data_IF_059336729617
#
_entry.id   IF_059336729617
#
_cell.length_a   1.000
_cell.length_b   1.000
_cell.length_c   1.000
_cell.angle_alpha   90.00
_cell.angle_beta   90.00
_cell.angle_gamma   90.00
#
_symmetry.space_group_name_H-M   'P 1'
#
loop_
_entity.id
_entity.type
_entity.pdbx_description
1 polymer ?
#
# COMPACT_ATOMS: atom_id res chain seq x y z
N UNK A 1 45.67 37.62 22.90
CA UNK A 1 44.29 36.84 23.12
C UNK A 1 43.65 37.80 23.11
N UNK A 2 42.56 38.37 22.03
CA UNK A 2 41.57 38.71 21.78
C UNK A 2 40.05 37.75 21.73
N UNK A 3 39.22 38.50 23.12
CA UNK A 3 38.23 37.60 23.36
C UNK A 3 37.26 37.76 22.43
N UNK A 4 36.88 35.95 22.67
CA UNK A 4 35.44 35.99 21.20
C UNK A 4 34.54 36.93 22.41
N UNK A 5 33.50 37.66 21.12
CA UNK A 5 32.55 38.20 22.07
C UNK A 5 31.53 37.49 22.54
N UNK A 6 30.72 38.33 23.11
CA UNK A 6 29.91 37.05 24.12
C UNK A 6 28.60 36.91 23.24
N UNK A 7 28.14 37.17 21.83
CA UNK A 7 27.17 36.78 21.25
C UNK A 7 27.75 36.02 19.86
N UNK A 8 26.82 35.04 18.98
CA UNK A 8 27.18 34.65 17.87
C UNK A 8 25.76 34.44 17.22
N UNK A 9 25.46 35.24 16.22
CA UNK A 9 24.48 35.23 15.03
C UNK A 9 25.13 34.13 13.74
N UNK A 10 24.22 32.90 13.96
CA UNK A 10 23.89 32.02 12.87
C UNK A 10 22.56 32.10 12.13
N UNK A 11 22.95 31.65 10.74
CA UNK A 11 21.54 31.59 10.59
C UNK A 11 21.22 30.22 11.01
N UNK A 12 19.42 30.10 10.42
CA UNK A 12 18.99 28.60 10.83
C UNK A 12 17.86 28.51 9.64
N UNK A 13 17.61 27.39 9.47
CA UNK A 13 15.85 26.60 8.57
C UNK A 13 14.95 25.80 9.53
N UNK A 14 14.04 26.05 9.32
CA UNK A 14 12.94 25.34 9.72
C UNK A 14 12.72 24.62 8.70
N UNK A 15 13.12 23.26 9.50
CA UNK A 15 12.85 22.09 8.48
C UNK A 15 11.62 21.35 9.06
N UNK A 16 10.83 20.48 8.24
CA UNK A 16 9.60 19.37 8.32
C UNK A 16 10.60 18.03 9.74
N UNK A 17 9.73 18.04 10.83
CA UNK A 17 10.66 16.48 11.65
C UNK A 17 9.91 15.49 10.83
N UNK A 18 10.73 14.57 10.13
CA UNK A 18 10.95 13.77 9.45
C UNK A 18 10.39 12.42 9.90
N UNK A 19 10.19 12.09 11.07
CA UNK A 19 9.38 11.24 12.39
C UNK A 19 8.15 11.74 12.47
N UNK A 20 7.27 12.54 12.24
CA UNK A 20 6.26 13.16 11.36
C UNK A 20 5.60 13.16 10.50
N UNK A 21 6.61 13.29 9.57
CA UNK A 21 6.39 13.59 7.87
C UNK A 21 6.10 12.44 7.20
N UNK A 22 5.14 11.95 6.09
CA UNK A 22 5.45 11.16 5.32
C UNK A 22 4.94 11.26 3.83
N UNK A 23 5.55 10.91 3.31
CA UNK A 23 5.26 10.37 1.35
C UNK A 23 4.24 9.52 1.54
N UNK A 24 2.95 9.58 1.04
CA UNK A 24 2.06 8.39 0.99
C UNK A 24 2.27 7.88 -0.38
N UNK A 25 2.49 6.85 -0.63
CA UNK A 25 2.53 6.09 -1.83
C UNK A 25 1.36 5.10 -1.99
N UNK A 26 1.09 4.61 -3.12
CA UNK A 26 -0.18 3.58 -3.67
C UNK A 26 1.40 2.61 -3.69
N UNK A 27 0.65 1.37 -3.10
CA UNK A 27 1.81 -0.04 -2.74
C UNK A 27 1.24 -0.94 -4.08
N UNK A 28 0.88 -0.31 -5.04
CA UNK A 28 0.07 -1.14 -6.46
C UNK A 28 0.20 0.05 -7.37
N UNK A 29 0.84 -0.36 -9.22
CA UNK A 29 0.43 0.23 -9.83
C UNK A 29 -0.71 0.28 -10.20
N UNK A 30 -1.56 1.45 -10.53
CA UNK A 30 -2.76 1.81 -10.88
C UNK A 30 -3.46 3.60 -11.13
N UNK A 31 -4.74 3.64 -11.75
CA UNK A 31 -4.96 5.08 -12.33
C UNK A 31 -5.80 5.47 -11.00
N UNK A 32 -5.80 6.67 -10.55
CA UNK A 32 -6.87 7.53 -9.43
C UNK A 32 -8.22 7.31 -10.47
N UNK A 33 -9.16 7.22 -9.41
CA UNK A 33 -10.21 7.43 -10.25
C UNK A 33 -11.07 8.76 -9.02
N UNK A 34 -10.64 8.38 -7.76
CA UNK A 34 -11.27 9.26 -7.35
C UNK A 34 -10.45 10.41 -6.43
N UNK A 35 -9.77 11.49 -5.90
CA UNK A 35 -9.41 11.87 -4.91
C UNK A 35 -10.54 12.66 -3.86
N UNK A 36 -10.04 12.45 -2.44
CA UNK A 36 -10.71 12.65 -1.50
C UNK A 36 -10.10 13.70 -0.36
N UNK A 37 -8.78 13.58 -0.31
CA UNK A 37 -7.96 15.04 0.37
C UNK A 37 -7.44 15.97 -1.10
N UNK A 38 -7.88 17.01 -0.04
CA UNK A 38 -7.06 18.64 -0.72
C UNK A 38 -6.29 18.95 -0.60
N UNK A 39 -5.03 19.58 -0.80
CA UNK A 39 -4.21 20.05 -0.43
C UNK A 39 -4.44 21.43 0.76
N UNK A 40 -3.79 21.33 2.11
CA UNK A 40 -4.25 22.48 2.91
C UNK A 40 -5.40 21.63 3.80
N UNK A 41 -6.19 20.63 3.23
CA UNK A 41 -7.07 20.23 4.12
C UNK A 41 -6.46 19.25 5.34
N UNK A 42 -7.29 19.19 6.49
CA UNK A 42 -6.48 18.23 7.44
C UNK A 42 -7.32 16.92 7.59
N UNK A 43 -6.75 16.15 7.19
CA UNK A 43 -7.17 14.33 7.44
C UNK A 43 -6.67 13.69 8.95
N UNK A 44 -7.33 12.86 9.33
CA UNK A 44 -7.14 11.83 10.20
C UNK A 44 -6.72 10.79 10.36
N UNK A 45 -5.38 9.74 10.89
CA UNK A 45 -5.30 8.35 10.40
C UNK A 45 -6.56 7.45 10.20
N UNK A 46 -6.14 7.13 9.22
CA UNK A 46 -7.41 5.96 7.89
C UNK A 46 -8.28 6.94 7.59
N UNK A 47 -8.25 8.19 7.21
CA UNK A 47 -8.97 8.85 6.50
C UNK A 47 -8.30 8.11 4.87
N UNK A 48 -9.46 7.93 4.50
CA UNK A 48 -8.95 7.67 2.86
C UNK A 48 -8.56 9.11 1.89
N UNK A 49 -7.55 8.88 1.36
CA UNK A 49 -6.79 9.78 0.46
C UNK A 49 -7.27 10.29 -0.98
N UNK A 50 -7.09 8.71 -1.97
CA UNK A 50 -7.18 8.42 -2.78
C UNK A 50 -8.17 6.92 -3.28
N UNK A 51 -8.71 7.00 -4.49
CA UNK A 51 -9.34 5.49 -4.69
C UNK A 51 -8.44 5.43 -5.86
N UNK A 52 -7.98 4.17 -6.40
CA UNK A 52 -7.75 3.96 -7.65
C UNK A 52 -7.95 2.66 -8.04
N UNK A 53 -7.51 2.18 -9.28
CA UNK A 53 -8.17 0.77 -10.08
C UNK A 53 -6.55 0.38 -10.36
N UNK A 54 -6.72 -0.69 -10.18
CA UNK A 54 -5.25 -1.75 -10.75
C UNK A 54 -5.64 -3.02 -11.79
N UNK A 55 -5.04 -2.68 -12.67
CA UNK A 55 -4.65 -4.01 -13.96
C UNK A 55 -4.36 -5.24 -13.36
N UNK A 56 -3.03 -5.02 -12.64
CA UNK A 56 -2.47 -6.32 -11.78
C UNK A 56 -3.20 -6.49 -10.81
N UNK A 57 -3.97 -6.05 -9.97
CA UNK A 57 -4.59 -6.50 -8.55
C UNK A 57 -5.97 -6.84 -9.68
N UNK A 58 -6.49 -6.26 -10.20
CA UNK A 58 -7.63 -7.62 -10.68
C UNK A 58 -7.58 -8.82 -11.87
N UNK A 59 -6.56 -8.73 -12.43
CA UNK A 59 -6.04 -9.93 -12.77
C UNK A 59 -5.32 -11.28 -11.75
N UNK A 60 -4.61 -10.44 -10.92
CA UNK A 60 -4.42 -11.70 -9.71
C UNK A 60 -5.98 -11.98 -8.92
N UNK A 61 -6.66 -11.15 -8.74
CA UNK A 61 -8.24 -11.46 -8.51
C UNK A 61 -8.83 -12.73 -9.03
N UNK A 62 -8.67 -12.06 -10.96
CA UNK A 62 -9.46 -13.52 -11.46
C UNK A 62 -8.62 -14.58 -11.01
N UNK A 63 -7.39 -15.19 -10.97
CA UNK A 63 -6.43 -16.03 -10.98
C UNK A 63 -6.92 -16.50 -9.34
N UNK A 64 -6.71 -16.16 -8.62
CA UNK A 64 -7.21 -16.53 -7.13
C UNK A 64 -8.86 -16.93 -7.21
N UNK A 65 -10.00 -16.71 -8.14
CA UNK A 65 -11.07 -16.70 -7.91
C UNK A 65 -11.22 -18.59 -8.71
N UNK A 66 -10.16 -18.04 -9.89
CA UNK A 66 -10.13 -19.33 -10.75
C UNK A 66 -9.60 -20.68 -9.72
N UNK A 67 -8.50 -20.63 -9.20
CA UNK A 67 -8.12 -21.39 -8.42
C UNK A 67 -8.65 -22.01 -7.43
N UNK A 68 -9.57 -20.77 -6.38
CA UNK A 68 -10.47 -21.47 -5.41
C UNK A 68 -11.80 -22.05 -5.71
N UNK A 69 -11.84 -22.12 -7.20
CA UNK A 69 -13.19 -22.89 -7.79
C UNK A 69 -12.77 -24.40 -7.74
N UNK A 70 -11.66 -24.53 -8.63
CA UNK A 70 -11.07 -25.62 -9.06
C UNK A 70 -10.51 -26.41 -7.44
N UNK A 71 -9.63 -25.64 -6.46
CA UNK A 71 -9.96 -26.22 -5.09
C UNK A 71 -11.01 -26.81 -4.78
N UNK A 72 -11.99 -26.01 -4.59
CA UNK A 72 -13.19 -26.47 -4.22
C UNK A 72 -13.97 -27.38 -4.76
N UNK A 73 -13.97 -27.39 -5.97
CA UNK A 73 -13.86 -28.73 -6.96
C UNK A 73 -13.57 -30.23 -6.59
N UNK A 74 -12.25 -29.81 -6.57
CA UNK A 74 -11.13 -31.32 -6.19
C UNK A 74 -11.63 -31.89 -4.85
N UNK A 75 -11.44 -30.40 -3.98
CA UNK A 75 -12.43 -31.00 -3.06
C UNK A 75 -13.62 -31.94 -2.57
N UNK A 76 -14.88 -31.68 -3.61
CA UNK A 76 -15.46 -31.90 -3.23
C UNK A 76 -15.79 -33.42 -4.11
N UNK A 77 -14.51 -33.57 -5.01
CA UNK A 77 -14.82 -34.75 -5.68
C UNK A 77 -14.24 -36.36 -4.76
N UNK A 78 -13.55 -35.53 -3.84
CA UNK A 78 -12.83 -36.99 -3.25
C UNK A 78 -11.40 -37.98 -3.87
N UNK A 79 -10.90 -38.13 -3.02
CA UNK A 79 -9.52 -38.44 -3.55
C UNK A 79 -9.37 -39.80 -4.40
N UNK A 80 -11.20 -40.92 -4.02
CA UNK A 80 -11.30 -41.60 -5.25
C UNK A 80 -11.90 -41.71 -6.66
N UNK A 81 -11.95 -39.96 -7.05
CA UNK A 81 -12.12 -39.45 -8.25
C UNK A 81 -11.33 -39.11 -9.12
N UNK A 82 -10.32 -38.03 -8.69
CA UNK A 82 -10.11 -37.28 -9.02
C UNK A 82 -8.02 -37.99 -8.69
N UNK A 83 -7.03 -38.77 -9.58
CA UNK A 83 -5.80 -39.22 -9.49
C UNK A 83 -4.92 -38.24 -8.64
N UNK A 84 -4.11 -39.20 -7.51
CA UNK A 84 -3.91 -39.18 -6.70
C UNK A 84 -2.66 -37.48 -6.72
N UNK A 85 -2.49 -37.46 -8.16
CA UNK A 85 -1.41 -36.50 -8.52
C UNK A 85 -2.25 -35.08 -8.35
N UNK A 86 -3.66 -34.66 -8.46
CA UNK A 86 -4.15 -33.48 -8.01
C UNK A 86 -4.57 -33.40 -7.23
N UNK A 87 -4.60 -33.99 -6.17
CA UNK A 87 -5.12 -33.75 -4.49
C UNK A 87 -4.01 -32.83 -3.19
N UNK A 88 -2.83 -32.84 -3.92
CA UNK A 88 -1.50 -31.87 -3.22
C UNK A 88 -1.10 -30.72 -3.82
N UNK A 89 -1.96 -30.35 -4.98
CA UNK A 89 -1.20 -29.04 -5.81
C UNK A 89 -2.24 -27.72 -5.27
#
# INVERSE_FOLDING_TARGET
MEALGNEITAPGEIALDQYKTSFVTPRISGQITKRHARLGQRVKRGSPLVSLTSVELAGAQGDAIVAHQEWRRVKALGQDVVSKRRYVE
#
